data_IF_736607291913
#
_entry.id   IF_736607291913
#
_cell.length_a   1.000
_cell.length_b   1.000
_cell.length_c   1.000
_cell.angle_alpha   90.00
_cell.angle_beta   90.00
_cell.angle_gamma   90.00
#
_symmetry.space_group_name_H-M   'P 1'
#
loop_
_entity.id
_entity.type
_entity.pdbx_description
1 polymer ?
#
# COMPACT_ATOMS: atom_id res chain seq x y z
N UNK A 1 -16.43 -18.38 0.84
CA UNK A 1 -15.16 -18.13 1.64
C UNK A 1 -13.91 -18.76 1.10
N UNK A 2 -13.19 -17.41 -0.28
CA UNK A 2 -12.73 -18.45 -0.80
C UNK A 2 -11.65 -16.81 -0.73
N UNK A 3 -10.18 -17.17 -0.03
CA UNK A 3 -9.31 -16.74 -0.09
C UNK A 3 -8.87 -16.53 -1.53
N UNK A 4 -8.25 -15.26 -1.91
CA UNK A 4 -6.78 -15.43 -2.85
C UNK A 4 -6.21 -16.53 -2.26
N UNK A 5 -6.09 -17.70 -2.62
CA UNK A 5 -5.21 -18.87 -2.22
C UNK A 5 -3.71 -18.37 -2.20
N UNK A 6 -3.17 -17.51 -2.20
CA UNK A 6 -1.57 -17.08 -2.19
C UNK A 6 -1.61 -17.72 -1.14
N UNK A 7 -0.51 -18.76 -0.35
CA UNK A 7 -0.11 -18.81 0.88
C UNK A 7 1.09 -17.45 1.06
N UNK A 8 1.13 -17.55 2.36
CA UNK A 8 2.29 -16.34 2.85
C UNK A 8 3.37 -16.70 2.17
N UNK A 9 3.97 -17.74 2.17
CA UNK A 9 5.55 -18.29 0.86
C UNK A 9 5.43 -17.29 -0.10
N UNK A 10 4.35 -17.85 -0.92
CA UNK A 10 4.01 -17.31 -2.26
C UNK A 10 3.95 -15.53 -2.45
N UNK A 11 3.03 -15.07 -1.62
CA UNK A 11 3.34 -13.62 -1.05
C UNK A 11 4.78 -12.76 -0.87
N UNK A 12 5.46 -13.28 -0.21
CA UNK A 12 6.42 -13.31 0.45
C UNK A 12 7.31 -13.47 -1.20
N UNK A 13 7.59 -14.38 -2.17
CA UNK A 13 7.98 -14.66 -2.97
C UNK A 13 7.71 -12.97 -4.14
N UNK A 14 6.40 -13.13 -4.52
CA UNK A 14 6.20 -12.24 -5.16
C UNK A 14 6.01 -10.82 -4.93
N UNK A 15 6.88 -10.33 -3.65
CA UNK A 15 6.83 -8.90 -3.50
C UNK A 15 8.85 -9.02 -2.97
N UNK A 16 9.13 -9.84 -2.68
CA UNK A 16 10.33 -10.22 -2.29
C UNK A 16 11.86 -9.55 -3.61
N UNK A 17 11.57 -9.67 -4.67
CA UNK A 17 12.13 -9.50 -5.99
C UNK A 17 12.30 -7.98 -6.61
N UNK A 18 11.10 -7.43 -6.48
CA UNK A 18 10.57 -5.64 -6.80
C UNK A 18 10.60 -5.14 -5.47
N UNK A 19 11.59 -4.98 -4.46
CA UNK A 19 11.16 -4.32 -2.96
C UNK A 19 12.07 -3.43 -3.89
N UNK A 20 13.07 -3.27 -4.32
CA UNK A 20 14.20 -2.02 -4.51
C UNK A 20 13.35 -1.44 -5.58
N UNK A 21 13.03 -1.95 -6.89
CA UNK A 21 12.06 -1.24 -7.78
C UNK A 21 11.09 -0.58 -7.27
N UNK A 22 10.00 -1.48 -5.94
CA UNK A 22 9.27 -0.55 -5.31
C UNK A 22 9.73 0.38 -4.41
N UNK A 23 10.46 0.39 -3.69
CA UNK A 23 11.38 1.81 -3.09
C UNK A 23 11.35 3.04 -4.14
N UNK A 24 12.03 2.59 -5.49
CA UNK A 24 12.82 3.69 -5.93
C UNK A 24 11.31 4.00 -7.15
N UNK A 25 10.83 3.22 -7.46
CA UNK A 25 9.72 3.94 -8.62
C UNK A 25 8.05 3.82 -8.16
N UNK A 26 7.79 3.57 -6.80
CA UNK A 26 6.90 3.40 -6.09
C UNK A 26 6.05 4.53 -5.89
N UNK A 27 5.28 5.46 -6.53
CA UNK A 27 5.00 7.03 -5.94
C UNK A 27 4.45 6.86 -4.38
N UNK A 28 5.12 7.92 -3.49
CA UNK A 28 4.96 7.72 -2.20
C UNK A 28 3.38 8.74 -2.04
N UNK A 29 2.67 8.51 -0.73
CA UNK A 29 1.89 9.29 -0.36
C UNK A 29 1.63 10.54 -0.34
N UNK A 30 0.66 11.27 -1.06
CA UNK A 30 0.91 12.89 -1.13
C UNK A 30 0.44 13.65 -0.23
N UNK A 31 1.66 14.53 -0.09
CA UNK A 31 1.36 15.57 1.21
C UNK A 31 0.01 16.03 2.07
N UNK A 32 -1.04 15.92 1.46
CA UNK A 32 -2.14 16.47 1.59
C UNK A 32 -2.24 15.00 1.97
N UNK A 33 -2.29 14.21 1.88
CA UNK A 33 -3.05 12.88 2.38
C UNK A 33 -2.17 12.55 3.52
N UNK A 34 -0.78 12.84 3.39
CA UNK A 34 -0.12 12.91 4.80
C UNK A 34 -0.35 13.97 5.87
N UNK A 35 -0.81 15.44 5.63
CA UNK A 35 -1.50 16.38 6.34
C UNK A 35 -2.53 15.71 7.00
N UNK A 36 -3.16 14.80 6.61
CA UNK A 36 -4.73 14.26 7.79
C UNK A 36 -4.94 12.97 7.93
N UNK A 37 -3.52 12.09 7.75
CA UNK A 37 -3.18 11.21 8.24
C UNK A 37 -2.44 12.10 10.12
N UNK A 38 -1.36 13.18 9.78
CA UNK A 38 -1.20 13.85 10.85
C UNK A 38 -1.76 14.36 12.01
N UNK A 39 -2.68 14.79 11.46
CA UNK A 39 -4.23 15.37 12.43
C UNK A 39 -4.90 14.23 12.99
N UNK A 40 -5.34 13.01 12.60
CA UNK A 40 -5.34 11.86 13.20
C UNK A 40 -4.48 11.83 14.51
N UNK A 41 -3.05 12.11 14.53
CA UNK A 41 -2.17 11.80 15.83
C UNK A 41 -1.84 13.58 16.44
N UNK A 42 -2.02 14.55 16.17
CA UNK A 42 -2.20 15.52 16.55
C UNK A 42 -2.51 15.96 18.16
N UNK A 43 -1.71 16.48 18.86
CA UNK A 43 -2.93 16.60 20.10
C UNK A 43 -2.49 15.38 20.95
N UNK A 44 -1.94 14.35 20.59
CA UNK A 44 -1.86 12.67 21.20
C UNK A 44 -0.35 13.00 22.26
N UNK A 45 -0.67 12.71 23.34
CA UNK A 45 0.66 11.98 23.71
C UNK A 45 1.67 11.33 23.06
N UNK A 46 2.98 11.12 22.74
CA UNK A 46 3.65 9.66 22.72
C UNK A 46 2.59 8.97 21.25
N UNK A 47 2.51 9.60 20.42
CA UNK A 47 2.24 8.82 19.40
C UNK A 47 2.26 7.67 18.49
N UNK A 48 1.46 6.71 18.46
CA UNK A 48 1.88 5.45 17.53
C UNK A 48 0.98 5.39 16.64
N UNK A 49 1.80 4.67 15.49
CA UNK A 49 1.89 4.17 14.23
C UNK A 49 1.73 2.44 14.30
N UNK A 50 0.52 1.95 13.86
CA UNK A 50 0.81 0.42 13.15
C UNK A 50 0.34 0.55 11.45
N UNK A 51 1.39 0.35 11.04
CA UNK A 51 1.34 0.53 9.77
C UNK A 51 1.52 -1.01 9.17
N UNK A 52 0.33 -1.39 8.38
CA UNK A 52 0.16 -2.90 8.09
C UNK A 52 0.12 -3.02 6.12
N UNK A 53 1.25 -3.91 5.52
CA UNK A 53 1.07 -4.27 4.63
C UNK A 53 2.31 -2.52 4.26
N UNK A 54 3.21 -2.62 5.37
CA UNK A 54 4.38 -1.57 5.08
C UNK A 54 4.92 -1.22 4.01
N UNK A 55 5.39 -2.34 3.17
CA UNK A 55 6.04 -2.28 1.95
C UNK A 55 7.66 -1.91 2.59
N UNK A 56 8.04 -0.89 2.42
CA UNK A 56 9.28 -0.13 2.11
C UNK A 56 9.24 0.76 2.87
N UNK A 57 7.78 1.12 3.77
CA UNK A 57 8.03 1.96 4.49
C UNK A 57 7.57 3.55 4.47
N UNK A 58 7.52 3.35 3.30
CA UNK A 58 6.56 4.95 3.14
C UNK A 58 5.89 5.69 3.49
N UNK A 59 4.64 5.27 4.17
CA UNK A 59 3.52 6.15 4.95
C UNK A 59 4.54 6.10 6.36
N UNK A 60 5.38 5.35 7.03
CA UNK A 60 6.17 5.37 8.77
C UNK A 60 6.92 6.66 8.02
N UNK A 61 8.32 6.62 6.97
CA UNK A 61 8.58 7.65 6.38
C UNK A 61 8.19 9.17 6.32
N UNK A 62 6.56 9.49 5.53
CA UNK A 62 6.14 10.35 5.23
C UNK A 62 5.42 10.66 6.47
N UNK A 63 5.09 10.05 7.23
CA UNK A 63 4.59 10.73 8.72
C UNK A 63 5.80 11.49 9.57
N UNK A 64 6.77 10.32 9.87
CA UNK A 64 8.19 10.88 10.41
C UNK A 64 8.71 12.41 10.08
N UNK A 65 8.81 12.45 8.33
CA UNK A 65 8.76 13.62 7.75
C UNK A 65 7.93 15.40 8.35
N UNK A 66 6.54 14.56 8.70
CA UNK A 66 5.65 15.82 9.10
C UNK A 66 5.86 15.82 10.76
N UNK A 67 6.94 15.62 10.88
CA UNK A 67 7.76 16.33 12.19
C UNK A 67 6.22 16.28 13.75
N UNK A 68 5.22 15.09 13.82
CA UNK A 68 4.59 14.86 14.70
C UNK A 68 4.95 14.15 16.16
N UNK A 69 6.54 13.98 16.13
CA UNK A 69 6.65 13.28 17.83
C UNK A 69 6.28 12.09 17.73
N UNK A 70 6.49 10.99 16.48
CA UNK A 70 5.91 9.51 16.29
C UNK A 70 7.27 8.93 17.17
N UNK A 71 6.43 8.40 18.79
CA UNK A 71 7.11 7.67 19.70
C UNK A 71 7.42 6.61 19.28
N UNK A 72 6.39 5.83 18.53
CA UNK A 72 6.37 4.79 18.43
C UNK A 72 5.84 4.14 16.61
N UNK A 73 6.93 3.18 16.26
CA UNK A 73 6.18 2.54 14.90
C UNK A 73 6.14 1.29 15.13
N UNK A 74 5.16 0.42 14.82
CA UNK A 74 4.50 -0.82 14.49
C UNK A 74 4.58 -1.14 12.87
N UNK A 75 5.45 -1.47 12.30
CA UNK A 75 5.48 -2.04 10.62
C UNK A 75 5.33 -3.43 10.08
N UNK A 76 4.20 -3.57 9.99
CA UNK A 76 3.95 -5.21 9.77
C UNK A 76 4.17 -5.72 8.21
N UNK A 77 4.78 -6.54 7.60
CA UNK A 77 5.04 -6.88 6.32
C UNK A 77 4.82 -8.39 6.24
N UNK A 78 4.24 -9.52 5.34
CA UNK A 78 4.56 -10.84 5.21
C UNK A 78 5.88 -10.88 4.34
N UNK A 79 6.69 -9.80 3.68
CA UNK A 79 7.56 -9.94 2.68
C UNK A 79 8.81 -9.55 3.83
N UNK A 80 10.16 -10.37 4.17
CA UNK A 80 11.25 -9.80 4.32
C UNK A 80 12.14 -9.09 3.60
N UNK A 81 12.35 -9.26 2.45
CA UNK A 81 12.99 -8.06 1.67
C UNK A 81 12.08 -6.42 1.55
N UNK A 82 10.94 -6.51 1.69
CA UNK A 82 10.35 -5.19 2.32
C UNK A 82 10.43 -5.09 3.24
N UNK A 83 10.64 -5.58 4.57
CA UNK A 83 10.66 -4.88 5.71
C UNK A 83 12.57 -4.56 5.97
N UNK A 84 13.32 -5.48 4.97
CA UNK A 84 14.73 -5.17 5.40
C UNK A 84 14.66 -3.77 4.55
N UNK A 85 14.21 -3.49 3.15
CA UNK A 85 14.11 -2.31 2.50
C UNK A 85 13.32 -1.32 4.07
N UNK A 86 12.12 -1.23 4.45
CA UNK A 86 12.20 -0.59 5.19
C UNK A 86 12.87 -0.15 6.45
N UNK A 87 13.67 -0.81 6.82
CA UNK A 87 14.74 -1.12 7.95
C UNK A 87 15.76 0.31 7.49
N UNK A 88 16.09 -0.22 5.86
CA UNK A 88 17.36 1.13 6.00
C UNK A 88 16.78 2.19 5.01
N UNK A 89 15.54 2.49 5.02
CA UNK A 89 14.74 3.82 4.66
C UNK A 89 14.51 4.39 6.12
N UNK A 90 13.97 3.76 7.34
CA UNK A 90 13.46 4.42 8.05
C UNK A 90 13.82 4.65 9.13
N UNK A 91 15.34 4.07 9.23
CA UNK A 91 16.59 4.16 10.59
C UNK A 91 17.10 5.34 10.56
N UNK A 92 17.30 5.89 9.09
CA UNK A 92 18.17 6.81 9.31
C UNK A 92 17.11 8.16 9.72
N UNK A 93 15.61 8.34 9.65
CA UNK A 93 14.82 8.75 10.25
C UNK A 93 14.13 9.22 11.22
N UNK A 94 14.66 7.86 11.86
CA UNK A 94 13.36 7.53 12.93
C UNK A 94 13.57 8.72 14.38
N UNK A 95 14.92 9.90 14.23
CA UNK A 95 15.37 10.45 15.32
C UNK A 95 14.78 9.81 16.85
N UNK A 96 14.11 10.59 17.91
CA UNK A 96 13.47 9.46 19.14
C UNK A 96 12.59 8.37 19.04
N UNK A 97 11.85 8.27 17.56
CA UNK A 97 10.72 7.19 17.25
C UNK A 97 11.50 5.60 17.50
N UNK A 98 10.50 5.28 18.16
CA UNK A 98 11.31 3.78 18.22
C UNK A 98 10.57 2.90 16.92
N UNK A 99 11.42 2.26 16.49
CA UNK A 99 10.92 1.39 14.90
C UNK A 99 10.58 -0.30 15.59
N UNK A 100 9.71 -1.37 15.60
CA UNK A 100 9.77 -2.46 15.14
C UNK A 100 9.12 -2.69 13.84
N UNK A 101 9.76 -3.78 13.86
CA UNK A 101 9.35 -4.48 12.35
C UNK A 101 9.17 -6.09 12.36
N UNK A 102 7.93 -6.12 12.25
CA UNK A 102 6.91 -7.42 12.35
C UNK A 102 7.16 -8.12 10.79
N UNK A 103 7.56 -9.18 10.88
CA UNK A 103 7.34 -10.41 9.98
C UNK A 103 6.20 -11.17 10.14
N UNK A 104 4.71 -10.92 9.92
CA UNK A 104 3.67 -11.44 9.78
C UNK A 104 2.66 -11.00 8.84
N UNK A 105 1.60 -11.64 8.86
CA UNK A 105 0.17 -10.98 8.38
C UNK A 105 -0.34 -10.51 9.06
N UNK A 106 -0.85 -9.24 8.33
CA UNK A 106 -1.74 -8.17 9.09
C UNK A 106 -2.78 -8.70 10.43
N UNK A 107 -3.55 -9.95 9.92
CA UNK A 107 -4.45 -10.02 10.67
C UNK A 107 -3.68 -11.14 11.95
N UNK A 108 -2.90 -11.79 11.54
CA UNK A 108 -1.86 -12.20 12.55
C UNK A 108 -0.91 -11.69 13.76
N UNK A 109 -1.11 -10.12 13.07
CA UNK A 109 -0.62 -9.09 14.07
C UNK A 109 -0.63 -9.52 15.85
N UNK A 110 0.55 -9.11 16.69
CA UNK A 110 0.10 -9.54 17.90
C UNK A 110 1.21 -8.17 18.24
N UNK A 111 0.64 -7.46 19.97
CA UNK A 111 1.28 -6.47 20.41
C UNK A 111 2.62 -7.92 20.84
N UNK A 112 3.72 -6.76 21.66
CA UNK A 112 4.82 -7.66 21.98
C UNK A 112 4.30 -7.53 23.56
N UNK A 113 4.37 -9.13 23.94
CA UNK A 113 3.79 -9.84 25.85
C UNK A 113 5.26 -9.47 26.21
N UNK A 114 4.80 -8.28 27.51
CA UNK A 114 5.59 -7.97 28.73
C UNK A 114 6.24 -6.80 28.40
N UNK A 115 6.14 -5.88 27.29
CA UNK A 115 6.57 -4.75 27.23
C UNK A 115 5.60 -3.96 28.05
N UNK A 116 5.60 -2.29 27.63
CA UNK A 116 5.15 -1.22 27.52
C UNK A 116 4.24 -1.36 26.34
N UNK A 117 2.89 -2.10 26.04
CA UNK A 117 1.51 -2.25 25.05
C UNK A 117 1.19 -1.03 24.54
N UNK A 118 2.48 0.15 23.81
CA UNK A 118 1.51 1.17 23.48
C UNK A 118 0.44 1.07 22.24
N UNK A 119 -0.85 1.24 22.51
CA UNK A 119 -1.83 0.90 21.97
C UNK A 119 -1.91 1.96 20.65
N UNK A 120 -2.01 1.38 19.42
CA UNK A 120 -1.99 2.28 18.55
C UNK A 120 -3.06 2.83 18.05
N UNK A 121 -2.34 4.96 18.29
CA UNK A 121 -3.21 5.84 17.75
C UNK A 121 -4.20 5.90 16.07
N UNK A 122 -3.17 5.00 15.51
CA UNK A 122 -3.56 5.70 14.02
C UNK A 122 -3.07 3.86 13.22
N UNK A 123 -4.29 3.32 12.49
CA UNK A 123 -3.50 1.85 12.22
C UNK A 123 -3.72 2.22 10.47
N UNK A 124 -2.71 2.00 9.91
CA UNK A 124 -2.68 2.54 8.01
C UNK A 124 -2.47 1.13 6.84
N UNK A 125 -3.24 1.16 6.29
CA UNK A 125 -2.90 0.07 5.17
C UNK A 125 -2.81 0.87 3.68
N UNK A 126 -1.90 0.93 3.20
CA UNK A 126 -1.43 1.75 1.92
C UNK A 126 -1.22 1.19 0.76
N UNK A 127 -2.10 0.76 -0.09
CA UNK A 127 -2.35 -0.03 -1.42
C UNK A 127 -1.99 -1.60 -1.38
N UNK A 128 -1.87 -2.22 0.09
CA UNK A 128 -2.24 -3.67 0.58
C UNK A 128 -2.87 -4.25 1.27
N UNK A 129 -4.42 -3.21 1.41
CA UNK A 129 -5.72 -4.51 2.25
C UNK A 129 -6.63 -4.73 1.05
N UNK A 130 -6.21 -4.85 -0.37
CA UNK A 130 -6.70 -5.77 -1.01
C UNK A 130 -5.93 -7.58 -0.82
N UNK A 131 -5.18 -7.57 -0.43
CA UNK A 131 -4.34 -9.13 -0.33
C UNK A 131 -4.57 -9.35 1.80
N UNK A 132 -4.98 -8.70 2.43
CA UNK A 132 -5.56 -8.89 3.63
C UNK A 132 -6.54 -9.54 3.40
N UNK A 133 -7.26 -10.77 5.19
CA UNK A 133 -8.23 -10.82 5.46
C UNK A 133 -9.02 -9.38 6.27
N UNK A 134 -9.68 -8.94 5.35
CA UNK A 134 -9.97 -7.80 5.87
C UNK A 134 -10.92 -7.20 6.97
N UNK A 135 -11.50 -8.82 7.13
CA UNK A 135 -12.70 -8.44 8.15
C UNK A 135 -11.69 -9.26 9.38
N UNK A 136 -10.70 -10.02 9.22
CA UNK A 136 -9.94 -10.38 10.70
C UNK A 136 -8.94 -9.11 11.16
N UNK A 137 -8.53 -8.24 9.99
CA UNK A 137 -7.64 -7.43 10.01
C UNK A 137 -8.84 -5.95 10.85
N UNK A 138 -9.24 -5.89 10.32
CA UNK A 138 -10.35 -5.07 11.03
C UNK A 138 -10.79 -5.59 12.41
N UNK A 139 -11.12 -6.95 12.74
CA UNK A 139 -11.43 -7.42 13.88
C UNK A 139 -10.22 -7.07 14.84
N UNK A 140 -8.63 -7.33 14.39
CA UNK A 140 -7.38 -7.29 15.00
C UNK A 140 -7.16 -6.03 15.59
N UNK A 141 -7.16 -4.74 14.52
CA UNK A 141 -7.57 -3.18 14.73
C UNK A 141 -8.06 -2.90 16.04
N UNK A 142 -9.59 -3.31 15.98
CA UNK A 142 -10.55 -3.09 16.95
C UNK A 142 -10.11 -3.92 18.27
N UNK A 143 -9.25 -4.65 18.37
CA UNK A 143 -8.39 -5.09 19.92
C UNK A 143 -7.54 -4.57 20.09
N UNK A 144 -6.58 -3.87 19.30
CA UNK A 144 -5.41 -3.35 19.99
C UNK A 144 -5.38 -2.23 20.29
N UNK A 145 -6.15 -1.01 18.87
CA UNK A 145 -5.89 0.06 18.51
C UNK A 145 -6.58 0.92 20.04
N UNK A 146 -6.04 1.80 20.13
CA UNK A 146 -6.42 3.00 21.84
C UNK A 146 -7.97 3.19 21.11
N UNK A 147 -8.88 3.46 22.03
CA UNK A 147 -10.22 3.44 22.04
C UNK A 147 -10.73 4.70 21.45
N UNK A 148 -9.90 5.73 20.93
CA UNK A 148 -10.22 6.65 20.43
C UNK A 148 -9.28 6.92 18.91
N UNK A 149 -8.52 5.33 18.23
CA UNK A 149 -7.67 5.44 17.22
C UNK A 149 -8.51 5.86 15.82
N UNK A 150 -7.97 6.02 14.99
CA UNK A 150 -8.46 6.11 13.70
C UNK A 150 -7.73 4.92 12.78
N UNK A 151 -8.51 4.33 12.09
CA UNK A 151 -8.10 3.03 11.23
C UNK A 151 -8.03 4.03 9.32
N UNK A 152 -6.84 4.22 8.71
CA UNK A 152 -6.94 4.74 7.56
C UNK A 152 -6.46 3.61 6.14
N UNK A 153 -7.61 3.34 5.50
CA UNK A 153 -7.31 2.55 4.23
C UNK A 153 -7.09 3.48 2.98
N UNK A 154 -6.17 3.07 2.24
CA UNK A 154 -5.65 4.51 1.41
C UNK A 154 -4.66 3.76 0.21
N UNK A 155 -4.85 4.38 -0.96
CA UNK A 155 -4.30 4.19 -1.78
C UNK A 155 -4.88 5.25 -3.60
N UNK A 156 -4.20 4.60 -4.45
CA UNK A 156 -4.19 5.18 -5.74
C UNK A 156 -4.99 4.06 -6.98
N UNK A 157 -5.31 4.20 -7.61
CA UNK A 157 -4.97 3.20 -8.79
C UNK A 157 -3.71 3.00 -8.99
N UNK A 158 -3.69 2.31 -10.10
CA UNK A 158 -2.34 1.83 -10.86
C UNK A 158 -2.33 2.07 -12.08
N UNK A 159 -1.28 2.27 -13.08
CA UNK A 159 -1.34 2.25 -14.36
C UNK A 159 -1.90 1.51 -15.05
N UNK A 160 -2.41 0.36 -14.93
CA UNK A 160 -3.57 -0.60 -15.30
C UNK A 160 -4.99 0.09 -15.47
N UNK A 161 -5.14 0.60 -14.54
CA UNK A 161 -6.62 1.38 -14.73
C UNK A 161 -6.72 2.62 -15.33
N UNK A 162 -5.85 3.71 -15.39
CA UNK A 162 -5.29 4.52 -15.63
C UNK A 162 -5.69 4.71 -17.01
N UNK A 163 -6.16 5.35 -17.43
CA UNK A 163 -6.95 5.66 -19.09
C UNK A 163 -6.10 6.83 -19.92
N UNK A 164 -4.90 6.99 -20.45
CA UNK A 164 -4.44 7.53 -21.20
C UNK A 164 -3.80 6.59 -22.07
N UNK A 165 -3.33 7.62 -23.17
CA UNK A 165 -3.20 6.95 -24.70
C UNK A 165 -1.70 6.29 -24.42
N UNK A 166 -0.97 6.52 -23.74
CA UNK A 166 0.46 6.05 -23.68
C UNK A 166 0.02 4.59 -22.70
N UNK A 167 -0.82 4.61 -21.19
CA UNK A 167 -1.31 3.46 -20.69
C UNK A 167 -1.94 2.77 -21.05
N UNK A 168 -2.82 2.78 -22.16
CA UNK A 168 -3.70 1.66 -22.96
C UNK A 168 -2.46 0.99 -23.68
N UNK A 169 -1.72 1.65 -24.41
CA UNK A 169 -1.28 1.09 -25.11
C UNK A 169 -0.13 -0.03 -24.84
N UNK A 170 0.45 0.48 -23.58
CA UNK A 170 1.61 -0.36 -22.50
C UNK A 170 0.63 -1.48 -21.82
N UNK A 171 -0.98 -1.16 -21.51
CA UNK A 171 -1.70 -2.31 -21.37
C UNK A 171 -1.94 -3.26 -22.35
N UNK A 172 -2.17 -2.52 -23.37
CA UNK A 172 -2.19 -3.99 -24.72
C UNK A 172 -0.83 -4.53 -24.83
N UNK A 173 0.30 -4.11 -24.46
CA UNK A 173 1.39 -4.49 -25.00
C UNK A 173 1.64 -5.78 -23.58
N UNK A 174 1.20 -5.34 -22.35
CA UNK A 174 1.53 -6.68 -21.14
C UNK A 174 0.28 -7.43 -21.67
N UNK A 175 -0.79 -7.16 -22.35
CA UNK A 175 -1.47 -8.34 -22.76
C UNK A 175 -1.03 -9.05 -24.02
N UNK A 176 -0.33 -8.65 -24.85
CA UNK A 176 0.09 -9.73 -25.96
C UNK A 176 1.14 -10.44 -25.48
N UNK A 177 1.93 -10.05 -24.34
CA UNK A 177 2.75 -11.26 -23.58
C UNK A 177 1.86 -12.28 -22.64
N UNK A 178 1.10 -11.51 -21.70
CA UNK A 178 0.66 -12.56 -20.38
C UNK A 178 -0.83 -13.07 -20.68
N UNK A 179 -1.77 -12.64 -21.99
CA UNK A 179 -2.69 -13.11 -22.14
C UNK A 179 -4.03 -11.62 -21.79
N UNK A 180 -5.13 -11.67 -22.20
CA UNK A 180 -6.07 -10.68 -22.00
C UNK A 180 -6.53 -10.56 -20.55
N UNK A 181 -6.36 -11.63 -19.30
CA UNK A 181 -6.94 -11.40 -18.48
C UNK A 181 -5.73 -10.81 -17.47
N UNK A 182 -6.16 -9.87 -17.04
CA UNK A 182 -5.18 -9.20 -15.22
C UNK A 182 -4.60 -10.44 -14.74
N UNK A 183 -3.25 -10.12 -14.58
CA UNK A 183 -2.81 -10.97 -13.89
C UNK A 183 -2.26 -10.62 -12.52
N UNK A 184 -2.59 -11.06 -11.13
CA UNK A 184 -2.47 -10.59 -10.19
C UNK A 184 -1.83 -11.68 -9.14
N UNK A 185 -0.93 -11.11 -8.09
CA UNK A 185 -0.43 -12.59 -7.17
C UNK A 185 0.59 -13.33 -8.23
N UNK A 186 0.82 -15.07 -7.91
CA UNK A 186 1.82 -16.00 -8.60
C UNK A 186 1.32 -15.98 -10.01
N UNK A 187 0.66 -15.41 -10.74
CA UNK A 187 0.19 -15.28 -12.53
C UNK A 187 -1.27 -15.82 -11.95
N UNK A 188 -2.09 -15.81 -10.84
CA UNK A 188 -3.53 -16.15 -10.80
C UNK A 188 -4.19 -14.87 -11.90
N UNK A 189 -5.62 -15.02 -11.91
CA UNK A 189 -6.19 -13.63 -12.77
C UNK A 189 -6.71 -12.89 -11.05
N UNK A 190 -6.72 -11.79 -11.90
CA UNK A 190 -7.60 -10.93 -10.85
C UNK A 190 -9.17 -11.00 -10.30
N UNK A 191 -9.36 -10.95 -9.19
CA UNK A 191 -10.77 -11.10 -9.14
C UNK A 191 -11.02 -10.17 -8.51
N UNK A 192 -11.78 -8.92 -9.20
CA UNK A 192 -12.74 -8.16 -7.94
C UNK A 192 -12.99 -8.59 -7.10
N UNK A 193 -12.61 -7.89 -5.79
CA UNK A 193 -13.48 -8.17 -4.42
C UNK A 193 -14.93 -8.02 -4.24
N UNK A 194 -15.58 -9.07 -3.89
CA UNK A 194 -16.93 -8.81 -3.53
C UNK A 194 -17.70 -7.81 -3.34
N UNK A 195 -16.71 -6.80 -1.85
CA UNK A 195 -17.15 -5.84 -0.70
C UNK A 195 -16.08 -4.96 -1.11
N UNK A 196 -16.74 -3.51 -1.60
CA UNK A 196 -15.90 -2.42 -1.43
C UNK A 196 -15.17 -2.46 -0.12
N UNK A 197 -14.25 -1.40 0.34
CA UNK A 197 -13.60 -0.86 1.27
C UNK A 197 -14.51 -0.68 2.58
N UNK A 198 -15.31 0.00 2.20
CA UNK A 198 -16.62 0.98 2.63
C UNK A 198 -17.37 0.21 2.85
N UNK A 199 -17.70 -0.93 2.20
CA UNK A 199 -18.90 -1.79 2.76
C UNK A 199 -17.71 -2.72 4.22
N UNK A 200 -16.67 -3.08 3.83
CA UNK A 200 -16.13 -3.56 5.26
C UNK A 200 -15.72 -2.76 6.43
N UNK A 201 -15.58 -1.55 6.17
CA UNK A 201 -15.77 -0.61 7.17
C UNK A 201 -16.95 -0.39 7.89
N UNK A 202 -18.29 -0.23 6.99
CA UNK A 202 -19.37 -0.50 7.81
C UNK A 202 -20.20 -1.43 8.06
N UNK A 203 -19.39 -2.84 8.08
CA UNK A 203 -19.65 -3.85 8.38
C UNK A 203 -18.87 -4.30 9.92
N UNK A 204 -17.76 -3.23 10.14
CA UNK A 204 -16.71 -3.34 11.68
C UNK A 204 -16.66 -2.88 12.03
N UNK A 205 -16.14 -2.70 13.93
CA UNK A 205 -16.17 -1.78 14.55
C UNK A 205 -15.87 -0.22 13.98
N UNK A 206 -15.41 -0.25 12.70
CA UNK A 206 -14.83 1.05 12.35
C UNK A 206 -15.81 1.84 11.52
N UNK A 207 -17.07 1.71 11.54
CA UNK A 207 -18.53 2.42 11.09
C UNK A 207 -18.70 3.42 10.83
N UNK A 208 -18.04 4.96 11.12
CA UNK A 208 -17.88 6.29 10.86
C UNK A 208 -17.08 6.47 10.02
N UNK A 209 -16.81 6.47 8.63
CA UNK A 209 -16.11 6.27 7.95
C UNK A 209 -16.15 7.45 7.10
N UNK A 210 -15.46 8.31 6.72
CA UNK A 210 -15.29 9.64 5.90
C UNK A 210 -13.98 9.24 4.77
N UNK A 211 -14.34 9.40 3.45
CA UNK A 211 -13.55 9.72 1.97
C UNK A 211 -13.40 10.84 1.87
N UNK A 212 -11.65 10.90 1.86
CA UNK A 212 -11.10 11.79 1.06
C UNK A 212 -10.21 11.51 0.08
N UNK A 213 -10.73 12.58 -1.13
CA UNK A 213 -10.08 11.91 -2.85
C UNK A 213 -9.03 13.35 -2.71
N UNK A 214 -7.65 12.89 -2.81
CA UNK A 214 -6.49 13.55 -3.23
C UNK A 214 -5.92 13.54 -5.00
N UNK A 215 -6.26 14.72 -5.63
CA UNK A 215 -5.81 14.79 -6.73
C UNK A 215 -5.02 14.80 -6.72
N UNK A 216 -3.98 13.91 -8.41
CA UNK A 216 -2.56 13.81 -8.49
C UNK A 216 -2.06 13.68 -9.60
N UNK A 217 -1.34 14.65 -9.73
CA UNK A 217 -0.62 14.60 -11.49
C UNK A 217 0.65 14.25 -10.94
N UNK A 218 0.99 13.27 -12.05
CA UNK A 218 2.20 12.73 -12.17
C UNK A 218 2.68 13.24 -13.64
N UNK A 219 4.07 13.06 -13.72
CA UNK A 219 4.54 13.23 -14.70
C UNK A 219 5.91 11.89 -14.70
N UNK A 220 6.01 11.05 -15.60
CA UNK A 220 6.14 10.00 -15.44
C UNK A 220 7.94 10.02 -16.48
N UNK A 221 9.29 9.84 -16.59
CA UNK A 221 10.30 9.35 -17.50
C UNK A 221 9.76 8.02 -17.90
N UNK A 222 9.92 7.29 -19.19
CA UNK A 222 9.92 5.92 -19.90
C UNK A 222 10.81 5.02 -19.00
N UNK A 223 11.99 5.54 -18.31
CA UNK A 223 12.62 4.56 -17.15
C UNK A 223 11.84 4.50 -16.05
N UNK A 224 11.42 5.43 -15.64
CA UNK A 224 10.72 5.18 -14.48
C UNK A 224 9.17 4.06 -14.48
N UNK A 225 8.56 4.16 -15.27
CA UNK A 225 7.34 3.38 -15.45
C UNK A 225 7.74 1.99 -15.72
N UNK A 226 8.98 1.58 -16.68
CA UNK A 226 9.84 0.39 -16.65
C UNK A 226 10.37 0.54 -15.51
N UNK A 227 10.31 0.63 -14.53
CA UNK A 227 10.73 0.50 -12.79
C UNK A 227 9.76 0.23 -12.02
N UNK A 228 8.90 1.34 -12.43
CA UNK A 228 7.41 0.66 -11.89
C UNK A 228 6.74 -0.66 -12.41
N UNK A 229 6.84 -0.83 -12.82
CA UNK A 229 5.91 -2.35 -13.79
C UNK A 229 6.81 -3.35 -13.14
N UNK A 230 7.88 -3.81 -12.94
CA UNK A 230 9.00 -4.68 -12.29
C UNK A 230 8.61 -4.58 -10.69
N UNK A 231 8.25 -3.42 -10.42
CA UNK A 231 7.33 -3.50 -9.08
C UNK A 231 6.59 -3.99 -8.79
N UNK A 232 5.39 -4.01 -9.86
CA UNK A 232 3.89 -4.55 -9.82
C UNK A 232 3.30 -5.83 -9.76
N UNK A 233 2.43 -6.51 -9.27
CA UNK A 233 2.07 -7.80 -9.48
C UNK A 233 1.33 -8.26 -10.86
N UNK A 234 1.25 -7.33 -12.13
CA UNK A 234 0.81 -7.38 -13.12
C UNK A 234 1.31 -7.67 -14.27
N UNK A 235 2.32 -6.96 -13.68
CA UNK A 235 3.94 -6.84 -14.96
C UNK A 235 5.39 -7.58 -14.53
N UNK A 236 5.29 -8.19 -13.14
CA UNK A 236 6.58 -8.68 -12.65
C UNK A 236 7.47 -9.42 -13.65
N UNK A 237 8.78 -9.15 -13.41
CA UNK A 237 9.70 -9.94 -14.57
C UNK A 237 9.48 -11.55 -14.59
N UNK A 238 8.71 -11.95 -13.45
CA UNK A 238 8.46 -13.23 -13.25
C UNK A 238 7.81 -14.09 -14.13
N UNK A 239 6.62 -13.19 -14.48
CA UNK A 239 5.46 -13.48 -15.32
C UNK A 239 5.84 -13.76 -16.59
N UNK A 240 7.02 -13.21 -17.23
CA UNK A 240 7.59 -12.99 -18.49
C UNK A 240 8.45 -14.10 -18.44
N UNK A 241 9.06 -14.40 -18.04
CA UNK A 241 10.42 -15.50 -17.99
C UNK A 241 10.94 -15.14 -18.67
N UNK A 242 11.98 -15.96 -19.59
CA UNK A 242 12.75 -15.45 -20.62
C UNK A 242 12.15 -14.63 -21.78
N UNK A 243 10.82 -14.30 -21.92
CA UNK A 243 10.80 -13.23 -22.76
C UNK A 243 10.82 -11.34 -22.03
N UNK A 244 10.99 -11.49 -20.74
CA UNK A 244 10.81 -10.61 -19.64
C UNK A 244 11.79 -9.25 -20.42
N UNK A 245 13.03 -9.64 -21.28
CA UNK A 245 14.22 -8.39 -22.15
C UNK A 245 13.40 -8.33 -23.31
N UNK A 246 12.50 -8.81 -23.96
CA UNK A 246 12.01 -8.89 -25.18
C UNK A 246 11.19 -7.36 -24.93
N UNK A 247 10.07 -8.15 -24.14
CA UNK A 247 8.88 -7.10 -23.14
C UNK A 247 9.17 -5.80 -23.17
N UNK A 248 10.55 -5.64 -22.27
CA UNK A 248 11.23 -3.99 -21.34
C UNK A 248 11.39 -3.59 -22.52
N UNK A 249 12.25 -4.00 -23.74
CA UNK A 249 12.67 -3.25 -24.98
C UNK A 249 11.65 -2.91 -25.73
N UNK A 250 10.35 -3.74 -26.10
CA UNK A 250 9.04 -3.25 -26.43
C UNK A 250 8.80 -2.11 -25.58
N UNK A 251 8.25 -1.99 -24.65
CA UNK A 251 7.70 -0.93 -23.80
C UNK A 251 8.59 0.00 -23.38
N UNK A 252 9.74 0.41 -23.88
CA UNK A 252 10.81 1.14 -23.83
C UNK A 252 10.62 1.77 -25.19
N UNK A 253 10.58 1.13 -25.86
CA UNK A 253 10.34 1.85 -27.37
C UNK A 253 8.90 2.77 -27.38
N UNK A 254 8.05 2.01 -27.45
CA UNK A 254 6.79 2.38 -27.30
C UNK A 254 6.93 3.36 -26.20
N UNK A 255 7.54 3.63 -24.79
CA UNK A 255 7.19 4.76 -24.09
C UNK A 255 8.24 5.87 -24.69
N UNK A 256 9.06 5.78 -24.89
CA UNK A 256 9.59 6.77 -25.60
C UNK A 256 9.29 7.61 -26.91
N UNK A 257 8.35 6.52 -27.67
CA UNK A 257 7.90 7.76 -28.94
C UNK A 257 6.57 7.94 -28.61
N UNK A 258 5.46 7.98 -27.40
CA UNK A 258 4.62 8.45 -26.63
C UNK A 258 5.79 10.07 -26.00
N UNK A 259 6.63 9.56 -25.58
CA UNK A 259 7.18 11.18 -24.73
C UNK A 259 7.67 11.71 -25.78
N UNK A 260 7.96 11.22 -27.29
CA UNK A 260 8.12 12.31 -28.11
C UNK A 260 7.34 13.30 -28.39
N UNK A 261 6.11 13.11 -28.42
CA UNK A 261 4.60 13.70 -28.48
C UNK A 261 4.43 14.74 -27.36
N UNK A 262 4.97 14.20 -26.23
CA UNK A 262 4.63 15.07 -24.85
C UNK A 262 4.97 14.15 -23.59
N UNK A 263 4.72 15.15 -22.70
CA UNK A 263 5.01 13.97 -21.14
C UNK A 263 4.42 12.94 -20.89
N UNK A 264 4.45 12.03 -20.87
CA UNK A 264 3.74 10.96 -19.69
C UNK A 264 2.94 11.30 -18.59
N UNK A 265 1.52 11.77 -18.93
CA UNK A 265 1.18 12.19 -17.71
C UNK A 265 0.06 11.06 -16.95
N UNK A 266 0.03 11.55 -15.76
CA UNK A 266 -1.39 10.33 -15.08
C UNK A 266 -1.72 11.13 -13.86
N UNK A 267 -3.40 11.66 -14.85
CA UNK A 267 -3.71 12.23 -13.70
C UNK A 267 -4.88 10.96 -12.65
N UNK A 268 -4.19 10.81 -11.29
CA UNK A 268 -4.59 9.86 -10.42
C UNK A 268 -5.47 10.41 -9.37
N UNK A 269 -6.17 9.70 -8.40
CA UNK A 269 -6.93 9.91 -7.15
C UNK A 269 -6.30 9.35 -5.74
N UNK A 270 -5.64 10.09 -5.20
CA UNK A 270 -5.15 9.24 -4.15
C UNK A 270 -6.30 9.60 -3.06
N UNK A 271 -6.86 8.47 -2.58
CA UNK A 271 -8.10 8.12 -2.01
C UNK A 271 -7.80 7.62 -0.34
N UNK A 272 -8.55 8.20 0.50
CA UNK A 272 -8.13 8.00 2.24
C UNK A 272 -9.19 7.72 2.72
N UNK A 273 -9.99 6.43 3.12
CA UNK A 273 -10.71 5.94 3.59
C UNK A 273 -10.13 6.25 5.40
N UNK A 274 -10.78 7.10 6.06
CA UNK A 274 -10.67 7.19 7.41
C UNK A 274 -11.44 7.52 8.09
N UNK A 275 -11.69 5.92 8.92
CA UNK A 275 -12.93 5.44 9.73
C UNK A 275 -11.78 5.63 11.29
N UNK A 276 -13.63 5.90 11.93
CA UNK A 276 -13.34 5.60 13.64
C UNK A 276 -14.29 5.03 13.83
N UNK A 277 -14.14 4.30 15.40
CA UNK A 277 -15.40 3.19 15.78
C UNK A 277 -16.53 4.30 15.66
N UNK A 278 -17.66 3.64 15.43
CA UNK A 278 -19.02 4.22 15.25
C UNK A 278 -19.36 4.54 16.56
N UNK A 279 -19.82 5.64 17.02
CA UNK A 279 -20.31 5.81 18.16
C UNK A 279 -21.31 4.77 18.42
N UNK A 280 -21.43 3.80 19.57
CA UNK A 280 -22.65 3.08 20.08
C UNK A 280 -23.47 3.74 20.37
N UNK A 281 -24.32 3.52 19.79
CA UNK A 281 -26.09 3.75 20.26
C UNK A 281 -26.12 3.56 21.48
N UNK A 282 -26.08 4.56 22.63
CA UNK A 282 -26.06 4.32 23.86
C UNK A 282 -27.65 4.03 24.42
N UNK A 283 -27.95 2.36 24.05
CA UNK A 283 -29.39 2.39 24.72
C UNK A 283 -29.66 3.12 25.85
N UNK A 284 -30.85 3.79 25.72
CA UNK A 284 -31.17 4.80 26.54
C UNK A 284 -32.00 3.50 27.34
#
# INVERSE_FOLDING_TARGET
MIRPDTSAPEQEALFGSGAADYERFRPGVPPPAVQLLASALRSRPDPVLLDLGTGTGQVPRALLAAELGLAHIEAVDVSRPMLDQARDALTPVLGHCTLRLVHAAADAYTPLAGGETRAPHLVTCCRSFHWMDRPAVLAMADRYAAPDAAVAIMGDGSLWTHDADWTRALRELIQRYLGVERRAGTGTAYCEPRRSYEEDLAASAWSDVTEHRFPVDRVWAPKDVIGYLRSTSFAAPELFGERHAAFEAEARRLLDAHASGGPLTEHAVFTVLLARRGGGRSER
#
